data_IF_178848722170
#
_entry.id   IF_178848722170
#
_cell.length_a   1.000
_cell.length_b   1.000
_cell.length_c   1.000
_cell.angle_alpha   90.00
_cell.angle_beta   90.00
_cell.angle_gamma   90.00
#
_symmetry.space_group_name_H-M   'P 1'
#
loop_
_entity.id
_entity.type
_entity.pdbx_description
1 polymer ?
#
# COMPACT_ATOMS: atom_id res chain seq x y z
N UNK A 1 -28.40 34.21 -17.78
CA UNK A 1 -27.51 35.46 -18.24
C UNK A 1 -26.21 34.44 -19.46
N UNK A 2 -26.79 35.04 -20.74
CA UNK A 2 -25.72 34.34 -21.92
C UNK A 2 -24.39 34.27 -21.82
N UNK A 3 -23.39 33.68 -21.74
CA UNK A 3 -22.08 33.91 -21.40
C UNK A 3 -21.54 34.04 -23.23
N UNK A 4 -21.01 35.70 -22.98
CA UNK A 4 -20.84 35.98 -25.17
C UNK A 4 -19.70 34.70 -25.15
N UNK A 5 -19.25 34.51 -26.83
CA UNK A 5 -18.31 33.47 -27.02
C UNK A 5 -17.23 34.25 -26.92
N UNK A 6 -16.38 35.37 -26.85
CA UNK A 6 -15.59 36.02 -26.45
C UNK A 6 -15.17 35.33 -24.95
N UNK A 7 -16.67 35.57 -24.39
CA UNK A 7 -15.73 35.51 -22.60
C UNK A 7 -15.64 34.03 -22.33
N UNK A 8 -15.97 32.98 -23.05
CA UNK A 8 -15.71 31.73 -22.97
C UNK A 8 -14.46 31.32 -23.39
N UNK A 9 -14.01 31.93 -24.70
CA UNK A 9 -12.99 31.73 -25.47
C UNK A 9 -11.86 32.39 -24.46
N UNK A 10 -11.86 33.53 -23.91
CA UNK A 10 -10.83 34.23 -23.19
C UNK A 10 -11.21 33.37 -21.39
N UNK A 11 -11.60 33.07 -21.18
CA UNK A 11 -11.77 32.81 -19.90
C UNK A 11 -10.73 31.93 -18.47
N UNK A 12 -10.05 30.97 -19.98
CA UNK A 12 -8.53 29.96 -19.36
C UNK A 12 -7.68 31.26 -19.27
N UNK A 13 -7.53 32.51 -19.79
CA UNK A 13 -6.45 33.46 -19.88
C UNK A 13 -6.70 34.50 -18.13
N UNK A 14 -8.12 34.37 -18.33
CA UNK A 14 -8.81 35.30 -16.84
C UNK A 14 -8.38 34.19 -15.53
N UNK A 15 -8.59 33.16 -15.58
CA UNK A 15 -8.33 31.56 -15.03
C UNK A 15 -6.65 31.76 -14.59
N UNK A 16 -6.27 31.62 -15.70
CA UNK A 16 -4.43 31.09 -15.39
C UNK A 16 -3.81 32.89 -14.83
N UNK A 17 -4.21 33.94 -15.02
CA UNK A 17 -3.62 35.31 -14.72
C UNK A 17 -4.24 35.33 -13.16
N UNK A 18 -5.68 34.66 -12.43
CA UNK A 18 -6.10 34.68 -11.25
C UNK A 18 -5.36 33.60 -10.39
N UNK A 19 -5.13 32.24 -11.16
CA UNK A 19 -3.82 31.61 -10.27
C UNK A 19 -2.94 32.25 -10.00
N UNK A 20 -2.18 32.54 -10.76
CA UNK A 20 -0.86 33.64 -10.89
C UNK A 20 -1.00 34.76 -9.59
N UNK A 21 -2.22 34.98 -9.77
CA UNK A 21 -1.69 36.18 -8.38
C UNK A 21 -2.33 35.83 -7.18
N UNK A 22 -3.13 34.39 -7.22
CA UNK A 22 -3.32 34.08 -5.82
C UNK A 22 -1.93 33.40 -5.09
N UNK A 23 -0.70 32.94 -6.11
CA UNK A 23 0.68 32.95 -4.84
C UNK A 23 1.56 34.23 -5.00
N UNK A 24 0.85 35.38 -6.38
CA UNK A 24 2.02 36.71 -6.29
C UNK A 24 1.87 37.69 -5.32
N UNK A 25 2.90 37.40 -4.11
CA UNK A 25 2.76 38.40 -2.69
C UNK A 25 3.43 40.11 -3.14
N UNK A 26 2.50 40.77 -3.18
CA UNK A 26 2.48 41.76 -3.83
C UNK A 26 3.36 42.49 -3.37
N UNK A 27 4.29 42.50 -1.86
CA UNK A 27 5.65 43.48 -1.98
C UNK A 27 6.49 41.98 -0.81
N UNK A 28 7.66 42.25 -1.10
CA UNK A 28 8.57 41.38 -0.28
C UNK A 28 9.72 41.62 0.41
N UNK A 29 8.93 41.84 2.09
CA UNK A 29 9.82 43.22 3.05
C UNK A 29 10.78 42.12 3.38
N UNK A 30 12.09 42.56 3.80
CA UNK A 30 12.90 41.61 4.66
C UNK A 30 13.02 42.30 5.98
N UNK A 31 12.73 41.25 6.78
CA UNK A 31 12.13 41.30 8.39
C UNK A 31 13.67 40.37 8.90
N UNK A 32 14.69 41.25 9.59
CA UNK A 32 15.54 40.92 10.17
C UNK A 32 15.36 39.65 11.29
N UNK A 33 14.19 40.31 12.09
CA UNK A 33 14.09 39.33 13.19
C UNK A 33 13.67 37.99 12.67
N UNK A 34 12.45 37.82 11.22
CA UNK A 34 12.62 36.55 10.97
C UNK A 34 13.50 36.10 10.59
N UNK A 35 14.57 36.55 9.62
CA UNK A 35 15.52 36.13 9.33
C UNK A 35 16.59 35.24 10.53
N UNK A 36 16.69 36.47 11.99
CA UNK A 36 17.42 35.80 12.63
C UNK A 36 16.75 34.23 13.65
N UNK A 37 15.43 34.38 13.64
CA UNK A 37 14.43 33.36 13.80
C UNK A 37 14.95 32.02 12.86
N UNK A 38 15.38 32.57 11.34
CA UNK A 38 15.87 31.42 10.89
C UNK A 38 17.01 30.72 11.25
N UNK A 39 17.76 31.59 11.46
CA UNK A 39 19.21 31.57 11.38
C UNK A 39 19.07 30.60 12.60
N UNK A 40 18.97 30.81 13.94
CA UNK A 40 18.95 30.05 14.92
C UNK A 40 17.70 29.08 15.02
N UNK A 41 17.18 29.26 14.30
CA UNK A 41 15.86 28.01 14.66
C UNK A 41 15.93 26.56 14.28
N UNK A 42 16.86 26.09 12.99
CA UNK A 42 16.88 24.75 12.60
C UNK A 42 16.58 23.87 13.69
N UNK A 43 16.71 23.48 14.52
CA UNK A 43 16.23 22.58 15.55
C UNK A 43 14.32 22.70 15.37
N UNK A 44 13.52 23.78 15.37
CA UNK A 44 12.43 23.85 15.62
C UNK A 44 11.84 23.65 13.89
N UNK A 45 12.40 24.46 12.80
CA UNK A 45 12.42 23.75 11.77
C UNK A 45 12.39 22.03 11.21
N UNK A 46 13.51 21.48 11.83
CA UNK A 46 13.54 20.20 11.69
C UNK A 46 12.18 19.09 12.27
N UNK A 47 12.23 19.76 13.56
CA UNK A 47 10.97 19.28 14.28
C UNK A 47 9.13 19.65 13.34
N UNK A 48 9.36 21.09 13.15
CA UNK A 48 8.08 20.96 12.01
C UNK A 48 8.17 20.45 10.75
N UNK A 49 8.74 20.11 10.32
CA UNK A 49 9.31 19.12 9.05
C UNK A 49 8.88 17.59 9.36
N UNK A 50 9.34 17.34 10.57
CA UNK A 50 9.04 16.00 11.16
C UNK A 50 7.53 15.93 11.36
N UNK A 51 6.97 16.49 11.81
CA UNK A 51 5.42 16.81 12.21
C UNK A 51 4.42 16.97 11.17
N UNK A 52 5.08 18.11 10.07
CA UNK A 52 4.44 18.15 8.91
C UNK A 52 4.31 16.48 8.16
N UNK A 53 5.58 16.20 8.13
CA UNK A 53 5.54 14.48 7.56
C UNK A 53 4.51 13.40 8.26
N UNK A 54 4.62 13.34 9.63
CA UNK A 54 3.87 12.83 9.73
C UNK A 54 2.10 12.95 10.17
N UNK A 55 1.84 14.57 10.07
CA UNK A 55 0.61 14.70 9.65
C UNK A 55 -0.07 14.83 8.24
N UNK A 56 1.09 14.50 6.99
CA UNK A 56 0.29 13.76 5.90
C UNK A 56 0.36 12.59 5.35
N UNK A 57 1.30 11.76 6.40
CA UNK A 57 0.90 10.51 6.38
C UNK A 57 -0.52 10.05 6.92
N UNK A 58 -0.60 10.81 8.25
CA UNK A 58 -1.80 10.69 9.12
C UNK A 58 -3.30 11.19 8.23
N UNK A 59 -2.99 11.91 6.94
CA UNK A 59 -4.21 12.08 6.01
C UNK A 59 -4.43 11.32 5.22
N UNK A 60 -3.54 10.94 4.62
CA UNK A 60 -2.94 9.59 4.15
C UNK A 60 -3.96 8.31 4.47
N UNK A 61 -3.43 8.59 5.38
CA UNK A 61 -4.05 6.75 5.94
C UNK A 61 -5.77 7.41 6.16
N UNK A 62 -5.94 8.15 6.66
CA UNK A 62 -7.56 8.84 6.99
C UNK A 62 -7.96 8.60 5.32
N UNK A 63 -7.57 9.27 4.21
CA UNK A 63 -8.32 9.41 2.97
C UNK A 63 -8.26 7.67 2.63
N UNK A 64 -7.26 6.72 2.61
CA UNK A 64 -7.29 5.03 2.55
C UNK A 64 -8.64 4.66 3.59
N UNK A 65 -8.80 4.79 4.57
CA UNK A 65 -9.62 4.40 5.44
C UNK A 65 -11.03 4.70 5.12
N UNK A 66 -11.42 5.66 4.51
CA UNK A 66 -12.33 6.40 3.91
C UNK A 66 -12.41 5.94 2.76
N UNK A 67 -11.63 5.45 1.90
CA UNK A 67 -11.71 4.63 0.71
C UNK A 67 -12.29 3.20 0.46
N UNK A 68 -11.38 2.62 1.66
CA UNK A 68 -11.63 1.20 2.04
C UNK A 68 -12.85 0.96 2.35
N UNK A 69 -13.78 1.73 3.50
CA UNK A 69 -14.84 2.07 3.93
C UNK A 69 -15.72 2.00 2.74
N UNK A 70 -15.92 2.72 1.56
CA UNK A 70 -16.07 3.06 0.66
C UNK A 70 -16.48 1.72 -0.24
N UNK A 71 -15.50 1.08 -0.41
CA UNK A 71 -15.36 0.13 -1.28
C UNK A 71 -16.10 -1.11 -0.77
N UNK A 72 -15.69 -1.42 0.50
CA UNK A 72 -16.48 -2.41 1.30
C UNK A 72 -17.68 -1.97 1.17
N UNK A 73 -18.41 -1.29 1.27
CA UNK A 73 -20.31 -0.62 1.07
C UNK A 73 -20.70 -1.12 0.10
N UNK A 74 -19.49 -0.52 -0.87
CA UNK A 74 -20.41 -0.60 -3.16
C UNK A 74 -20.21 -2.29 -2.90
N UNK A 75 -18.83 -2.77 -2.54
CA UNK A 75 -18.98 -4.39 -2.64
C UNK A 75 -20.41 -5.08 -1.95
N UNK A 76 -20.73 -4.78 -0.33
CA UNK A 76 -22.06 -5.14 -0.04
C UNK A 76 -23.19 -4.76 -0.62
N UNK A 77 -22.93 -3.48 -1.26
CA UNK A 77 -24.54 -3.20 -2.02
C UNK A 77 -24.59 -3.70 -2.90
N UNK A 78 -23.35 -4.26 -4.20
CA UNK A 78 -23.37 -5.17 -5.54
C UNK A 78 -23.93 -6.71 -4.86
N UNK A 79 -23.41 -7.22 -4.16
CA UNK A 79 -23.46 -8.36 -3.06
C UNK A 79 -25.07 -8.76 -3.26
N UNK A 80 -26.04 -7.75 -2.31
CA UNK A 80 -27.41 -7.49 -2.25
C UNK A 80 -27.79 -7.64 -3.61
N UNK A 81 -27.44 -6.63 -4.60
CA UNK A 81 -28.36 -6.39 -5.93
C UNK A 81 -28.14 -7.62 -6.66
N UNK A 82 -27.28 -8.51 -6.39
CA UNK A 82 -26.94 -9.57 -6.90
C UNK A 82 -28.01 -10.60 -6.33
N UNK A 83 -27.79 -10.70 -5.27
CA UNK A 83 -28.80 -11.78 -4.50
C UNK A 83 -30.18 -11.19 -4.83
N UNK A 84 -30.62 -10.01 -4.53
CA UNK A 84 -32.00 -9.61 -4.85
C UNK A 84 -32.37 -10.02 -6.54
N UNK A 85 -31.49 -10.16 -7.63
CA UNK A 85 -31.81 -10.83 -9.07
C UNK A 85 -31.60 -11.89 -9.09
N UNK A 86 -30.51 -12.75 -8.69
CA UNK A 86 -30.87 -14.03 -8.53
C UNK A 86 -32.11 -14.66 -7.66
N UNK A 87 -32.57 -13.99 -6.82
CA UNK A 87 -33.82 -14.48 -5.86
C UNK A 87 -34.97 -13.77 -7.12
N UNK A 88 -34.65 -12.59 -7.36
CA UNK A 88 -36.14 -12.32 -8.44
C UNK A 88 -36.27 -13.45 -9.62
N UNK A 89 -34.82 -13.89 -10.09
CA UNK A 89 -34.45 -14.58 -11.44
C UNK A 89 -35.58 -16.20 -10.47
N UNK A 90 -34.99 -16.47 -9.59
CA UNK A 90 -35.32 -17.60 -9.29
C UNK A 90 -36.82 -17.97 -8.89
N UNK A 91 -37.37 -17.05 -8.43
CA UNK A 91 -38.77 -16.80 -8.23
C UNK A 91 -39.77 -16.71 -9.58
N UNK A 92 -39.54 -15.84 -10.54
CA UNK A 92 -39.62 -16.05 -11.49
C UNK A 92 -40.09 -17.28 -12.29
N UNK A 93 -38.74 -17.53 -12.00
CA UNK A 93 -38.80 -19.57 -12.68
C UNK A 93 -39.44 -20.52 -11.45
N UNK A 94 -39.97 -20.37 -10.72
CA UNK A 94 -40.81 -21.24 -9.83
C UNK A 94 -42.46 -20.70 -10.46
N UNK A 95 -42.64 -19.35 -10.37
CA UNK A 95 -43.76 -18.81 -10.77
C UNK A 95 -43.85 -19.53 -12.38
N UNK A 96 -42.93 -19.44 -13.19
CA UNK A 96 -43.15 -20.20 -14.69
C UNK A 96 -43.49 -21.16 -14.32
N UNK A 97 -42.32 -22.23 -13.47
CA UNK A 97 -42.90 -23.88 -12.96
C UNK A 97 -44.15 -24.11 -12.65
N UNK A 98 -45.48 -23.52 -12.00
CA UNK A 98 -45.73 -23.26 -10.79
C UNK A 98 -47.07 -22.98 -11.78
N UNK A 99 -46.82 -22.61 -13.22
CA UNK A 99 -47.47 -21.75 -13.97
C UNK A 99 -49.65 -21.99 -13.46
N UNK A 100 -50.38 -21.13 -13.17
CA UNK A 100 -51.71 -20.58 -13.22
C UNK A 100 -52.89 -20.60 -12.50
N UNK A 101 -51.74 -19.74 -11.28
CA UNK A 101 -52.88 -19.27 -9.95
C UNK A 101 -52.30 -18.11 -8.99
N UNK A 102 -52.50 -17.18 -9.75
CA UNK A 102 -52.72 -15.90 -8.71
C UNK A 102 -52.62 -14.86 -9.56
N UNK A 103 -53.47 -14.27 -10.54
CA UNK A 103 -53.76 -12.87 -10.10
C UNK A 103 -54.59 -12.36 -9.57
N UNK A 104 -54.50 -11.73 -8.30
CA UNK A 104 -54.97 -10.85 -7.54
C UNK A 104 -54.56 -10.71 -6.39
N UNK A 105 -54.00 -9.51 -6.34
CA UNK A 105 -54.20 -8.64 -5.27
C UNK A 105 -53.98 -8.98 -3.58
N UNK A 106 -52.47 -8.16 -3.23
CA UNK A 106 -52.55 -7.56 -1.78
C UNK A 106 -51.34 -6.29 -1.78
N UNK A 107 -51.29 -5.48 -1.42
CA UNK A 107 -51.06 -4.29 -1.19
C UNK A 107 -50.88 -4.62 0.39
N UNK A 108 -50.70 -5.37 0.86
CA UNK A 108 -50.22 -5.30 2.22
C UNK A 108 -48.73 -5.07 2.73
N UNK A 109 -48.83 -3.23 2.40
CA UNK A 109 -47.45 -2.41 3.14
C UNK A 109 -47.89 -2.64 4.92
N UNK A 110 -46.40 -3.36 4.74
CA UNK A 110 -45.70 -3.97 5.97
C UNK A 110 -45.48 -2.71 6.81
N UNK A 111 -46.21 -2.81 8.25
CA UNK A 111 -46.27 -1.71 8.97
C UNK A 111 -45.15 -2.29 9.72
N UNK A 112 -44.00 -1.72 10.27
CA UNK A 112 -42.67 -2.21 11.01
C UNK A 112 -42.90 -2.32 12.51
N UNK A 113 -42.53 -3.14 12.75
CA UNK A 113 -42.26 -3.59 14.15
C UNK A 113 -42.36 -2.91 15.62
N UNK A 114 -43.41 -2.72 16.08
CA UNK A 114 -44.13 -1.85 17.13
C UNK A 114 -43.11 -3.09 18.34
N UNK A 115 -42.19 -2.17 19.15
CA UNK A 115 -41.69 -3.07 20.58
C UNK A 115 -42.32 -2.77 21.87
N UNK A 116 -43.05 -4.12 21.96
CA UNK A 116 -43.40 -4.27 23.24
C UNK A 116 -42.99 -5.98 23.67
N UNK A 117 -41.92 -6.56 24.42
CA UNK A 117 -41.93 -6.92 25.63
C UNK A 117 -42.44 -8.96 25.51
N UNK A 118 -41.40 -9.13 26.78
CA UNK A 118 -41.92 -10.62 27.19
C UNK A 118 -42.56 -12.03 27.07
N UNK A 119 -40.94 -12.30 26.29
CA UNK A 119 -40.41 -13.85 27.56
C UNK A 119 -41.31 -15.19 27.93
N UNK A 120 -40.51 -16.51 27.37
CA UNK A 120 -40.21 -17.63 27.38
C UNK A 120 -40.86 -18.73 26.15
N UNK A 121 -39.88 -19.40 25.93
CA UNK A 121 -39.25 -20.63 26.01
C UNK A 121 -40.18 -21.84 25.08
N UNK A 122 -39.69 -22.51 23.79
CA UNK A 122 -39.07 -24.17 23.91
C UNK A 122 -38.83 -24.18 22.77
N UNK A 123 -37.41 -25.40 23.30
CA UNK A 123 -37.51 -26.43 22.28
C UNK A 123 -36.56 -26.77 21.38
N UNK A 124 -35.06 -26.09 21.39
CA UNK A 124 -34.40 -27.01 20.76
C UNK A 124 -34.30 -27.26 19.13
N UNK A 125 -34.11 -26.58 18.10
CA UNK A 125 -32.67 -27.19 16.85
C UNK A 125 -31.76 -27.30 17.14
N UNK A 126 -30.88 -27.43 17.38
CA UNK A 126 -29.27 -27.34 16.66
C UNK A 126 -29.16 -27.81 15.57
N UNK A 127 -28.04 -27.10 15.02
CA UNK A 127 -27.57 -27.55 13.85
C UNK A 127 -26.59 -28.46 13.52
N UNK A 128 -26.65 -29.19 12.94
CA UNK A 128 -25.96 -29.85 12.35
C UNK A 128 -24.61 -30.01 11.47
N UNK A 129 -23.82 -29.70 12.57
CA UNK A 129 -22.33 -29.48 11.89
C UNK A 129 -21.79 -30.66 11.04
N UNK A 130 -21.83 -30.42 9.52
CA UNK A 130 -21.02 -31.09 8.81
C UNK A 130 -19.81 -31.76 9.49
N UNK A 131 -19.42 -32.86 9.72
CA UNK A 131 -17.91 -33.09 9.95
C UNK A 131 -17.03 -32.97 9.04
N UNK A 132 -16.77 -31.90 9.15
CA UNK A 132 -14.99 -31.68 8.30
C UNK A 132 -14.16 -32.83 8.53
N UNK A 133 -12.80 -32.50 7.94
CA UNK A 133 -12.03 -33.47 8.19
C UNK A 133 -11.17 -33.75 9.65
N UNK A 134 -11.17 -34.81 9.89
CA UNK A 134 -10.90 -35.18 11.81
C UNK A 134 -9.98 -34.02 12.35
N UNK A 135 -10.36 -33.25 12.94
CA UNK A 135 -9.36 -32.80 13.81
C UNK A 135 -9.26 -32.92 15.37
N UNK A 136 -7.81 -33.26 15.29
CA UNK A 136 -7.22 -33.94 16.51
C UNK A 136 -7.12 -33.31 17.43
N UNK A 137 -7.28 -33.56 19.13
CA UNK A 137 -7.36 -32.50 20.10
C UNK A 137 -6.46 -32.88 20.89
N UNK A 138 -5.05 -32.07 21.17
CA UNK A 138 -3.90 -33.23 21.69
C UNK A 138 -3.97 -31.94 23.24
N UNK A 139 -4.57 -32.18 24.39
CA UNK A 139 -4.37 -31.89 25.65
C UNK A 139 -3.19 -31.75 26.37
N UNK A 140 -2.50 -31.54 26.38
CA UNK A 140 -1.62 -31.11 26.96
C UNK A 140 -1.41 -30.49 28.85
N UNK A 141 -1.14 -31.18 29.60
CA UNK A 141 -0.69 -31.33 30.97
C UNK A 141 0.26 -30.73 31.29
N UNK A 142 0.32 -29.27 32.07
CA UNK A 142 1.07 -28.61 32.16
C UNK A 142 2.45 -29.08 33.53
N UNK A 143 3.64 -29.60 33.08
CA UNK A 143 4.30 -29.60 34.20
C UNK A 143 4.11 -28.56 35.27
N UNK A 144 3.79 -29.05 36.59
CA UNK A 144 3.00 -28.19 37.80
C UNK A 144 4.10 -27.45 38.43
N UNK A 145 5.40 -27.54 37.45
CA UNK A 145 6.33 -27.00 38.83
C UNK A 145 6.89 -25.37 37.79
N UNK A 146 6.52 -24.55 36.95
CA UNK A 146 7.04 -23.81 36.31
C UNK A 146 5.90 -22.34 36.04
N UNK A 147 4.60 -22.27 36.09
CA UNK A 147 4.02 -21.26 36.10
C UNK A 147 2.68 -21.46 36.99
N UNK A 148 2.27 -20.52 38.39
CA UNK A 148 0.75 -20.68 38.46
C UNK A 148 -0.87 -20.29 37.77
N UNK A 149 -0.75 -20.66 36.77
CA UNK A 149 -1.78 -20.85 35.97
C UNK A 149 -2.50 -22.47 35.60
N UNK A 150 -3.53 -22.78 36.34
CA UNK A 150 -4.08 -23.82 36.46
C UNK A 150 -5.08 -24.09 34.93
N UNK A 151 -5.12 -23.32 34.59
CA UNK A 151 -5.92 -23.44 33.41
C UNK A 151 -5.41 -24.10 31.60
N UNK A 152 -5.73 -25.39 31.97
CA UNK A 152 -5.77 -26.61 30.76
C UNK A 152 -5.62 -25.25 29.20
N UNK A 153 -4.80 -25.42 28.34
CA UNK A 153 -4.54 -24.81 27.00
C UNK A 153 -4.73 -25.88 26.19
N UNK A 154 -5.62 -25.48 25.67
CA UNK A 154 -5.97 -26.62 24.16
C UNK A 154 -5.46 -25.73 22.61
N UNK A 155 -4.93 -26.35 22.18
CA UNK A 155 -4.07 -25.76 20.92
C UNK A 155 -5.00 -27.32 19.66
N UNK A 156 -5.70 -26.75 19.24
CA UNK A 156 -6.12 -26.75 17.74
C UNK A 156 -5.36 -27.00 16.74
N UNK A 157 -4.75 -28.03 16.14
CA UNK A 157 -3.70 -27.99 14.80
C UNK A 157 -4.54 -28.41 13.70
N UNK A 158 -4.35 -27.85 12.61
CA UNK A 158 -5.15 -28.15 11.32
C UNK A 158 -4.20 -28.79 10.54
N UNK A 159 -3.93 -29.85 10.18
CA UNK A 159 -2.55 -31.09 9.39
C UNK A 159 -2.68 -30.25 7.78
N UNK A 160 -2.02 -29.57 7.41
CA UNK A 160 -1.77 -28.86 6.23
C UNK A 160 -0.91 -30.59 5.29
N UNK A 161 -1.64 -31.15 5.04
CA UNK A 161 -1.40 -32.17 3.95
C UNK A 161 -2.38 -31.47 2.43
N UNK A 162 -1.85 -30.18 1.76
CA UNK A 162 -1.72 -30.04 0.33
C UNK A 162 -0.46 -31.20 0.00
N UNK A 163 -0.18 -31.86 -1.27
CA UNK A 163 0.62 -31.86 -1.47
C UNK A 163 1.94 -31.14 -1.77
N UNK A 164 3.18 -30.80 -1.26
CA UNK A 164 4.18 -30.38 -1.43
C UNK A 164 4.72 -30.89 -3.07
N UNK A 165 3.71 -30.70 -3.80
CA UNK A 165 4.08 -31.49 -5.08
C UNK A 165 4.39 -30.36 -6.05
N UNK A 166 5.85 -29.73 -6.06
CA UNK A 166 6.51 -29.37 -7.43
C UNK A 166 5.44 -28.75 -8.27
N UNK A 167 5.75 -27.16 -7.35
CA UNK A 167 4.86 -25.62 -7.91
C UNK A 167 4.76 -24.96 -6.76
N UNK A 168 5.43 -23.73 -7.01
CA UNK A 168 5.60 -22.76 -5.90
C UNK A 168 4.26 -21.65 -6.36
N UNK A 169 2.91 -22.23 -5.86
CA UNK A 169 1.56 -21.68 -6.04
C UNK A 169 1.45 -21.28 -4.43
N UNK A 170 0.66 -20.08 -4.58
CA UNK A 170 0.60 -19.34 -3.03
C UNK A 170 -0.56 -20.01 -2.44
N UNK A 171 -0.73 -19.78 -1.33
CA UNK A 171 -2.26 -20.14 -0.70
C UNK A 171 -3.75 -20.00 -1.29
N UNK A 172 -4.03 -18.97 -2.60
CA UNK A 172 -5.02 -19.02 -2.89
C UNK A 172 -4.82 -20.32 -4.72
N UNK A 173 -3.88 -21.00 -4.68
CA UNK A 173 -3.67 -21.86 -5.46
C UNK A 173 -3.40 -21.09 -7.34
N UNK A 174 -2.63 -19.62 -6.96
CA UNK A 174 -2.64 -19.08 -8.12
C UNK A 174 -0.74 -19.34 -8.40
N UNK A 175 -0.15 -19.47 -9.84
CA UNK A 175 0.59 -19.64 -10.38
C UNK A 175 1.55 -18.21 -10.41
N UNK A 176 3.12 -18.46 -9.11
CA UNK A 176 3.49 -17.09 -9.92
C UNK A 176 4.37 -16.16 -11.14
N UNK A 177 3.60 -17.47 -11.90
CA UNK A 177 3.89 -16.95 -13.39
C UNK A 177 2.32 -16.36 -14.06
N UNK A 178 1.57 -16.63 -13.45
CA UNK A 178 0.17 -15.64 -13.50
C UNK A 178 0.13 -14.22 -12.89
N UNK A 179 0.53 -14.50 -11.68
CA UNK A 179 0.82 -13.20 -10.87
C UNK A 179 1.40 -12.39 -11.51
N UNK A 180 2.95 -12.77 -12.10
CA UNK A 180 3.64 -11.91 -12.40
C UNK A 180 3.29 -11.17 -13.51
N UNK A 181 2.50 -12.26 -14.64
CA UNK A 181 1.50 -11.60 -15.55
C UNK A 181 0.89 -10.29 -15.36
N UNK A 182 0.04 -10.96 -14.18
CA UNK A 182 -1.16 -9.88 -13.92
C UNK A 182 -0.45 -8.32 -13.65
N UNK A 183 0.76 -8.34 -13.03
CA UNK A 183 1.80 -7.19 -12.94
C UNK A 183 2.62 -6.95 -13.88
N UNK A 184 2.55 -7.49 -14.74
CA UNK A 184 3.71 -7.02 -16.03
C UNK A 184 5.18 -6.85 -15.54
N UNK A 185 5.49 -8.29 -14.74
CA UNK A 185 6.91 -8.39 -14.02
C UNK A 185 7.30 -9.45 -15.01
N UNK A 186 8.86 -9.15 -15.10
CA UNK A 186 9.94 -10.03 -16.31
C UNK A 186 10.37 -10.77 -15.20
N UNK A 187 10.06 -11.90 -15.15
CA UNK A 187 10.67 -13.05 -14.24
C UNK A 187 12.15 -13.54 -14.68
N UNK A 188 12.58 -13.47 -15.78
CA UNK A 188 14.02 -13.44 -16.01
C UNK A 188 14.77 -12.89 -15.91
N UNK A 189 14.35 -11.71 -15.41
CA UNK A 189 15.47 -10.53 -14.07
C UNK A 189 15.39 -10.44 -12.87
N UNK A 190 14.82 -11.63 -12.02
CA UNK A 190 14.29 -12.00 -10.71
C UNK A 190 15.35 -12.15 -10.40
N UNK A 191 16.54 -12.88 -10.78
CA UNK A 191 17.56 -12.68 -9.49
C UNK A 191 18.79 -11.33 -9.75
N UNK A 192 18.34 -10.54 -11.13
CA UNK A 192 19.30 -9.70 -10.97
C UNK A 192 18.56 -8.61 -10.01
N UNK A 193 17.37 -8.63 -10.08
CA UNK A 193 16.92 -7.44 -9.47
C UNK A 193 17.13 -7.52 -7.39
N UNK A 194 17.22 -9.23 -7.13
CA UNK A 194 17.46 -9.76 -6.31
C UNK A 194 18.78 -9.10 -5.91
N UNK A 195 19.74 -9.73 -6.38
CA UNK A 195 21.28 -8.93 -6.46
C UNK A 195 21.48 -7.52 -6.11
N UNK A 196 20.86 -6.66 -6.92
CA UNK A 196 20.70 -5.50 -6.90
C UNK A 196 20.24 -4.72 -5.51
N UNK A 197 19.34 -5.48 -5.15
CA UNK A 197 18.38 -5.23 -3.38
C UNK A 197 19.38 -5.59 -2.77
N UNK A 198 20.20 -6.84 -2.78
CA UNK A 198 20.55 -7.25 -1.60
C UNK A 198 22.07 -6.14 -1.61
N UNK A 199 22.56 -5.44 -2.29
CA UNK A 199 23.77 -5.13 -2.87
C UNK A 199 22.84 -3.58 -2.40
N UNK A 200 22.15 -3.47 -2.94
CA UNK A 200 21.51 -2.00 -1.49
C UNK A 200 21.68 -1.74 -0.27
N UNK A 201 20.89 -2.80 -0.09
CA UNK A 201 20.58 -3.31 1.60
C UNK A 201 22.41 -3.33 2.26
N UNK A 202 23.19 -3.83 1.52
CA UNK A 202 24.42 -3.81 2.14
C UNK A 202 25.24 -2.51 2.40
N UNK A 203 25.22 -1.73 1.17
CA UNK A 203 25.49 -0.47 1.14
C UNK A 203 24.63 0.24 2.03
N UNK A 204 23.56 0.42 2.41
CA UNK A 204 22.46 1.46 3.41
C UNK A 204 23.23 0.76 4.39
N UNK A 205 22.91 -0.73 5.31
CA UNK A 205 23.62 -1.01 6.47
C UNK A 205 25.30 -0.63 6.63
N UNK A 206 26.06 -0.37 5.81
CA UNK A 206 27.29 0.01 5.89
C UNK A 206 27.18 1.86 6.16
N UNK A 207 25.74 2.61 5.49
CA UNK A 207 25.75 3.76 5.60
C UNK A 207 25.24 4.32 7.22
N UNK A 208 24.50 3.40 7.43
CA UNK A 208 23.77 3.46 8.53
C UNK A 208 25.31 2.88 9.94
N UNK A 209 25.84 2.49 9.82
CA UNK A 209 27.31 2.06 10.44
C UNK A 209 26.96 0.60 11.44
N UNK A 210 25.96 0.00 11.10
CA UNK A 210 25.50 -1.41 11.38
C UNK A 210 26.61 -2.56 10.53
N UNK A 211 26.82 -2.03 9.60
CA UNK A 211 27.90 -3.43 8.49
C UNK A 211 28.83 -2.25 8.47
N UNK A 212 30.48 -3.18 8.91
CA UNK A 212 31.43 -2.79 8.39
C UNK A 212 31.92 -2.84 6.95
N UNK A 213 31.96 -1.77 6.09
CA UNK A 213 32.08 -1.57 4.69
C UNK A 213 33.10 -3.30 4.63
N UNK A 214 32.74 -3.77 3.46
CA UNK A 214 33.49 -5.32 2.94
C UNK A 214 34.95 -4.48 2.75
N UNK A 215 36.13 -5.43 3.35
CA UNK A 215 37.41 -4.96 2.82
C UNK A 215 37.24 -5.39 1.23
N UNK A 216 36.97 -5.47 0.57
CA UNK A 216 37.85 -5.32 -0.42
C UNK A 216 38.30 -4.94 -0.79
N UNK A 217 39.73 -4.98 -1.28
CA UNK A 217 40.92 -4.34 -1.83
C UNK A 217 41.18 -3.66 -2.44
N UNK A 218 40.18 -2.77 -2.67
CA UNK A 218 40.44 -1.29 -3.62
C UNK A 218 41.75 -1.11 -3.53
N UNK A 219 42.99 -0.68 -4.37
CA UNK A 219 44.25 -1.21 -4.06
C UNK A 219 44.30 0.51 -3.55
N UNK A 220 44.93 0.73 -2.20
CA UNK A 220 45.22 1.75 -1.82
C UNK A 220 45.73 2.98 -2.27
N UNK A 221 44.90 3.93 -2.56
CA UNK A 221 44.95 5.15 -3.87
C UNK A 221 46.11 6.17 -2.80
N UNK A 222 47.29 5.95 -3.44
CA UNK A 222 48.56 6.74 -2.94
C UNK A 222 48.26 7.62 -2.62
N UNK A 223 47.82 8.84 -1.29
CA UNK A 223 48.09 9.59 -1.02
C UNK A 223 48.76 10.63 -2.00
N UNK A 224 47.79 11.44 -2.38
CA UNK A 224 48.78 12.77 -3.41
C UNK A 224 49.58 13.36 -2.35
N UNK A 225 51.11 13.34 -3.01
CA UNK A 225 51.83 14.33 -2.20
C UNK A 225 51.77 15.57 -3.13
N UNK A 226 51.97 16.65 -2.75
CA UNK A 226 52.14 17.44 -3.04
C UNK A 226 53.58 17.86 -3.39
N UNK A 227 53.67 17.66 -4.90
CA UNK A 227 55.02 17.49 -5.83
C UNK A 227 54.23 18.19 -6.95
N UNK A 228 55.38 18.65 -7.08
CA UNK A 228 55.44 19.48 -8.54
C UNK A 228 55.14 18.34 -9.75
N UNK A 229 54.14 18.39 -10.63
CA UNK A 229 54.24 17.56 -11.69
C UNK A 229 55.46 17.08 -12.40
N UNK A 230 56.35 16.20 -12.83
CA UNK A 230 57.62 16.27 -13.71
C UNK A 230 56.78 16.42 -15.20
N UNK A 231 58.09 16.78 -15.66
CA UNK A 231 57.53 17.65 -16.93
C UNK A 231 56.94 16.51 -17.77
N UNK A 232 57.38 15.01 -17.87
CA UNK A 232 56.34 13.98 -18.62
C UNK A 232 54.42 14.17 -18.37
N UNK A 233 54.95 13.92 -16.64
CA UNK A 233 53.60 13.86 -16.03
C UNK A 233 52.69 14.80 -16.33
N UNK A 234 52.85 16.00 -16.64
CA UNK A 234 52.57 17.74 -17.22
C UNK A 234 52.14 17.36 -18.85
N UNK A 235 53.05 16.67 -19.41
CA UNK A 235 52.82 16.05 -21.11
C UNK A 235 51.47 15.97 -20.80
N UNK A 236 51.46 14.48 -20.02
CA UNK A 236 50.39 13.09 -20.21
C UNK A 236 48.99 13.83 -19.62
N UNK A 237 49.17 14.95 -18.51
CA UNK A 237 47.97 15.58 -17.97
C UNK A 237 47.50 16.70 -19.75
N UNK A 238 47.97 17.06 -19.84
CA UNK A 238 47.79 18.10 -21.20
C UNK A 238 47.56 17.37 -22.26
N UNK A 239 47.59 15.88 -22.35
CA UNK A 239 47.23 15.17 -23.82
C UNK A 239 46.50 15.06 -23.25
N UNK A 240 45.96 14.64 -22.22
CA UNK A 240 44.50 14.02 -21.66
C UNK A 240 43.59 14.78 -21.34
N UNK A 241 43.84 16.04 -21.37
CA UNK A 241 42.94 17.44 -21.35
C UNK A 241 42.34 18.18 -22.88
N UNK A 242 43.39 17.97 -23.63
CA UNK A 242 43.68 17.65 -25.49
C UNK A 242 42.31 16.84 -25.71
N UNK A 243 42.73 15.08 -25.36
CA UNK A 243 41.61 13.93 -25.65
C UNK A 243 40.22 14.12 -25.03
N UNK A 244 39.96 14.89 -23.57
CA UNK A 244 38.46 14.94 -23.52
C UNK A 244 37.68 16.18 -24.32
N UNK A 245 38.64 17.34 -23.92
CA UNK A 245 38.03 18.52 -24.89
C UNK A 245 37.37 17.86 -26.39
N UNK A 246 38.17 17.42 -27.02
CA UNK A 246 37.90 16.51 -28.28
C UNK A 246 36.71 15.87 -28.36
N UNK A 247 36.43 15.10 -27.51
CA UNK A 247 35.57 14.04 -27.08
C UNK A 247 34.11 15.14 -26.79
N UNK A 248 34.46 16.42 -25.71
CA UNK A 248 33.55 16.91 -25.58
C UNK A 248 32.76 18.10 -26.79
N UNK A 249 33.47 18.44 -27.83
CA UNK A 249 33.11 18.98 -28.93
C UNK A 249 32.51 18.51 -29.87
N UNK A 250 32.30 16.92 -29.90
CA UNK A 250 31.45 16.74 -30.64
C UNK A 250 29.97 16.21 -30.34
N UNK A 251 29.64 16.66 -29.07
CA UNK A 251 28.29 17.10 -29.13
C UNK A 251 27.34 18.09 -29.51
#
# INVERSE_FOLDING_TARGET
MVRHNRQILTSGKNYAEKQAKKHAVNEVTFDKQSREEYLTGFHKRKLQRQKKAQEYNKEQERLARIEERKQIRDERKRDLENQLREFNEKAKELAMINGGLAEEDSDEEWTGFDEDGTDEKSATDKPVSLKGILHHKEVYEPNSDLNGFGDETTVTIESIDKPLGNGYADSNGTSLEEVAKSNNVDLNKSQEVLQDSVERAKNYAVLCGVAKPSKVEKPKTKKKKFRYLSKAERRENTRKEKLKSKFKGKR
#
